data_IF_192106326124
#
_entry.id   IF_192106326124
#
_cell.length_a   1.000
_cell.length_b   1.000
_cell.length_c   1.000
_cell.angle_alpha   90.00
_cell.angle_beta   90.00
_cell.angle_gamma   90.00
#
_symmetry.space_group_name_H-M   'P 1'
#
loop_
_entity.id
_entity.type
_entity.pdbx_description
1 polymer ?
#
# COMPACT_ATOMS: atom_id res chain seq x y z
N UNK A 1 2.40 -14.88 -9.06
CA UNK A 1 2.63 -13.28 -9.06
C UNK A 1 4.14 -13.62 -8.44
N UNK A 2 5.15 -12.62 -8.51
CA UNK A 2 6.43 -12.79 -8.13
C UNK A 2 6.38 -11.82 -6.98
N UNK A 3 6.24 -12.31 -5.80
CA UNK A 3 6.08 -11.13 -4.75
C UNK A 3 6.92 -9.96 -5.26
N UNK A 4 5.97 -9.07 -4.32
CA UNK A 4 6.71 -7.89 -4.37
C UNK A 4 8.39 -7.69 -3.73
N UNK A 5 9.27 -7.19 -4.41
CA UNK A 5 10.76 -7.38 -4.42
C UNK A 5 11.12 -6.82 -3.28
N UNK A 6 11.35 -7.15 -2.23
CA UNK A 6 11.56 -7.09 -0.61
C UNK A 6 13.11 -6.24 -0.76
N UNK A 7 13.79 -6.71 -1.75
CA UNK A 7 15.26 -6.30 -1.91
C UNK A 7 15.01 -4.97 -2.02
N UNK A 8 14.46 -4.11 -1.92
CA UNK A 8 14.30 -2.31 -2.20
C UNK A 8 14.25 -1.98 -0.81
N UNK A 9 13.37 -2.34 -0.08
CA UNK A 9 13.15 -1.80 1.34
C UNK A 9 14.53 -2.58 2.41
N UNK A 10 15.18 -3.36 2.21
CA UNK A 10 16.33 -4.23 2.81
C UNK A 10 17.78 -3.14 2.77
N UNK A 11 17.66 -2.74 1.13
CA UNK A 11 18.91 -1.34 0.80
C UNK A 11 18.46 -0.22 1.82
N UNK A 12 17.56 -0.18 1.95
CA UNK A 12 16.88 1.49 2.52
C UNK A 12 17.34 1.69 4.00
N UNK A 13 17.29 0.39 4.88
CA UNK A 13 17.45 0.54 5.85
C UNK A 13 18.67 1.14 6.76
N UNK A 14 19.39 1.16 5.88
CA UNK A 14 21.05 1.95 6.18
C UNK A 14 21.27 3.68 5.52
N UNK A 15 20.26 3.48 4.61
CA UNK A 15 20.11 5.33 4.17
C UNK A 15 19.67 6.45 5.33
N UNK A 16 20.07 7.96 5.09
CA UNK A 16 19.52 8.60 5.70
C UNK A 16 17.83 8.20 6.10
N UNK A 17 17.64 9.17 7.42
CA UNK A 17 15.86 8.76 7.85
C UNK A 17 14.88 9.50 6.33
N UNK A 18 15.00 10.42 5.91
CA UNK A 18 14.41 10.71 5.21
C UNK A 18 14.43 10.16 3.82
N UNK A 19 15.72 9.36 3.44
CA UNK A 19 15.61 8.50 2.05
C UNK A 19 15.32 7.43 2.07
N UNK A 20 15.49 6.77 3.76
CA UNK A 20 14.58 5.86 4.30
C UNK A 20 12.45 5.32 4.30
N UNK A 21 12.23 7.02 5.20
CA UNK A 21 10.89 6.97 4.87
C UNK A 21 10.45 7.13 3.09
N UNK A 22 10.57 7.63 2.38
CA UNK A 22 10.41 7.61 0.96
C UNK A 22 10.37 6.57 0.48
N UNK A 23 11.96 5.66 0.75
CA UNK A 23 11.50 4.28 -0.14
C UNK A 23 10.16 3.55 0.89
N UNK A 24 10.22 3.48 2.03
CA UNK A 24 9.28 2.68 2.17
C UNK A 24 7.79 3.17 2.06
N UNK A 25 7.43 4.30 2.13
CA UNK A 25 6.19 4.36 1.45
C UNK A 25 6.10 3.94 -0.07
N UNK A 26 7.35 4.57 -1.24
CA UNK A 26 6.94 3.81 -2.42
C UNK A 26 7.00 2.67 -2.60
N UNK A 27 7.63 1.49 -1.61
CA UNK A 27 7.33 -0.04 -1.53
C UNK A 27 6.06 -0.41 -1.15
N UNK A 28 5.33 0.74 -0.07
CA UNK A 28 3.86 -0.07 0.17
C UNK A 28 3.01 0.31 -0.70
N UNK A 29 3.17 1.38 -1.42
CA UNK A 29 2.20 1.67 -2.94
C UNK A 29 2.18 0.53 -3.70
N UNK A 30 3.48 0.48 -4.02
CA UNK A 30 3.56 -0.70 -4.88
C UNK A 30 2.75 -2.18 -4.31
N UNK A 31 3.42 -2.32 -2.99
CA UNK A 31 2.92 -3.83 -2.73
C UNK A 31 0.92 -3.43 -2.34
N UNK A 32 0.57 -2.72 -2.29
CA UNK A 32 -0.92 -2.00 -2.21
C UNK A 32 -1.71 -2.23 -3.80
N UNK A 33 -0.81 -1.72 -4.77
CA UNK A 33 -1.46 -2.00 -6.20
C UNK A 33 -1.08 -3.53 -6.80
N UNK A 34 0.23 -4.32 -6.50
CA UNK A 34 0.29 -5.71 -6.37
C UNK A 34 -0.98 -6.61 -6.06
N UNK A 35 -1.54 -5.76 -4.34
CA UNK A 35 -2.72 -6.66 -4.05
C UNK A 35 -3.86 -6.10 -5.29
N UNK A 36 -3.94 -5.84 -5.56
CA UNK A 36 -5.05 -5.55 -7.00
C UNK A 36 -4.32 -5.94 -8.26
N UNK A 37 -3.56 -6.42 -8.40
CA UNK A 37 -3.31 -6.65 -9.80
C UNK A 37 -4.74 -7.88 -10.52
N UNK A 38 -4.93 -7.87 -11.31
CA UNK A 38 -5.99 -8.52 -12.11
C UNK A 38 -6.75 -8.91 -11.61
N UNK A 39 -7.58 -7.97 -10.50
CA UNK A 39 -9.09 -8.05 -9.65
C UNK A 39 -9.67 -6.78 -10.36
N UNK A 40 -11.10 -7.43 -11.20
CA UNK A 40 -12.26 -6.79 -11.40
C UNK A 40 -12.81 -5.70 -10.38
N UNK A 41 -13.01 -5.21 -10.58
CA UNK A 41 -13.68 -4.07 -9.35
C UNK A 41 -14.79 -4.56 -8.60
N UNK A 42 -15.47 -5.44 -9.18
CA UNK A 42 -16.27 -6.14 -8.20
C UNK A 42 -15.68 -6.58 -7.39
N UNK A 43 -14.28 -8.09 -7.91
CA UNK A 43 -13.67 -8.31 -7.18
C UNK A 43 -13.14 -7.84 -6.11
N UNK A 44 -12.66 -6.53 -5.93
CA UNK A 44 -11.94 -5.64 -4.76
C UNK A 44 -12.98 -5.06 -4.26
N UNK A 45 -14.35 -5.12 -4.21
CA UNK A 45 -15.65 -4.56 -3.81
C UNK A 45 -16.27 -5.78 -2.81
N UNK A 46 -15.91 -6.62 -2.87
CA UNK A 46 -16.39 -8.16 -2.57
C UNK A 46 -15.66 -8.08 -0.47
N UNK A 47 -16.86 -8.10 0.45
CA UNK A 47 -16.59 -8.28 1.85
C UNK A 47 -16.18 -9.43 1.42
N UNK A 48 -14.65 -9.92 2.26
CA UNK A 48 -14.42 -11.41 2.24
C UNK A 48 -14.12 -12.03 3.67
N UNK A 49 -15.02 -11.09 4.89
CA UNK A 49 -14.91 -11.51 6.43
C UNK A 49 -16.07 -10.92 6.69
N UNK A 50 -16.66 -11.12 7.86
CA UNK A 50 -17.65 -10.95 8.45
C UNK A 50 -18.06 -9.34 8.64
N UNK A 51 -16.94 -8.56 9.10
CA UNK A 51 -17.09 -6.89 9.00
C UNK A 51 -17.49 -6.36 7.58
N UNK A 52 -17.60 -5.34 7.23
CA UNK A 52 -17.93 -4.19 6.23
C UNK A 52 -16.78 -4.04 5.50
N UNK A 53 -15.45 -4.73 6.15
CA UNK A 53 -14.20 -4.40 4.99
C UNK A 53 -13.87 -5.40 3.67
N UNK A 54 -13.56 -4.24 2.79
CA UNK A 54 -13.16 -4.91 1.27
C UNK A 54 -12.16 -4.39 1.19
N UNK A 55 -11.43 -5.02 0.09
CA UNK A 55 -9.86 -4.52 -0.54
C UNK A 55 -9.75 -3.24 -0.82
N UNK A 56 -10.73 -2.75 -1.84
CA UNK A 56 -11.69 -1.59 -2.15
C UNK A 56 -10.81 -0.61 -1.16
N UNK A 57 -12.27 -0.65 -0.25
CA UNK A 57 -11.64 0.05 1.10
C UNK A 57 -10.69 0.07 1.65
N UNK A 58 -9.87 -0.95 2.07
CA UNK A 58 -8.31 -0.64 2.56
C UNK A 58 -7.80 0.35 1.74
N UNK A 59 -7.46 -0.05 0.34
CA UNK A 59 -7.14 0.90 -0.57
C UNK A 59 -7.11 2.62 -0.34
N UNK A 60 -8.56 2.78 -0.17
CA UNK A 60 -9.15 3.66 -0.23
C UNK A 60 -9.33 4.73 1.05
N UNK A 61 -8.63 3.84 2.22
CA UNK A 61 -8.25 3.49 3.35
C UNK A 61 -6.42 4.35 3.83
N UNK A 62 -5.82 3.51 3.02
CA UNK A 62 -4.56 4.32 3.24
C UNK A 62 -4.37 5.39 2.07
N UNK A 63 -5.25 5.76 0.88
CA UNK A 63 -5.21 6.90 0.00
C UNK A 63 -5.70 8.07 1.17
N UNK A 64 -6.83 8.23 2.08
CA UNK A 64 -7.09 9.24 3.09
C UNK A 64 -5.98 8.84 4.05
N UNK A 65 -5.33 8.04 4.87
CA UNK A 65 -4.17 8.52 5.05
C UNK A 65 -3.26 9.31 4.87
N UNK A 66 -2.72 8.63 3.65
CA UNK A 66 -1.38 9.73 2.96
C UNK A 66 -1.77 11.08 3.14
N UNK A 67 -3.11 11.43 2.66
CA UNK A 67 -3.57 12.87 1.93
C UNK A 67 -3.59 13.70 3.56
N UNK A 68 -4.21 12.73 4.19
CA UNK A 68 -4.14 13.66 6.29
C UNK A 68 -2.54 14.01 5.96
N UNK A 69 -1.98 12.92 6.26
CA UNK A 69 -0.13 12.95 7.03
C UNK A 69 0.20 13.89 5.67
N UNK A 70 0.51 14.18 4.23
CA UNK A 70 1.17 15.18 3.64
C UNK A 70 0.35 16.09 3.06
N UNK A 71 -0.85 16.38 3.28
CA UNK A 71 -1.27 17.62 2.56
C UNK A 71 -2.70 18.88 3.84
N UNK A 72 -2.74 17.58 4.94
CA UNK A 72 -3.45 18.58 6.00
C UNK A 72 -2.90 18.56 7.22
N UNK A 73 -1.38 17.58 7.81
CA UNK A 73 -1.08 17.69 8.87
C UNK A 73 0.41 18.99 8.89
#
# INVERSE_FOLDING_TARGET
MPAPQAEFAENAIHEPPRAQFEAFIDDHRNMLNACLDGLTEEQARRSLVASRTTLLGLVKHAIMVEKVWFDEA
#
